data_IF_777644989927
#
_entry.id   IF_777644989927
#
_cell.length_a   1.000
_cell.length_b   1.000
_cell.length_c   1.000
_cell.angle_alpha   90.00
_cell.angle_beta   90.00
_cell.angle_gamma   90.00
#
_symmetry.space_group_name_H-M   'P 1'
#
loop_
_entity.id
_entity.type
_entity.pdbx_description
1 polymer ?
#
# COMPACT_ATOMS: atom_id res chain seq x y z
N UNK A 1 0.36 -55.55 -37.73
CA UNK A 1 -0.43 -55.38 -37.63
C UNK A 1 -0.20 -54.71 -36.54
N UNK A 2 0.06 -53.15 -36.69
CA UNK A 2 0.87 -52.33 -35.16
C UNK A 2 0.03 -52.22 -34.23
N UNK A 3 0.20 -51.73 -32.61
CA UNK A 3 -0.33 -51.36 -31.72
C UNK A 3 -0.31 -50.00 -31.88
N UNK A 4 -1.66 -49.33 -31.80
CA UNK A 4 -2.07 -47.99 -31.83
C UNK A 4 -1.60 -47.74 -30.05
N UNK A 5 -1.49 -46.58 -30.27
CA UNK A 5 -1.96 -44.76 -30.86
C UNK A 5 -1.65 -43.74 -29.63
N UNK A 6 -0.78 -43.13 -29.88
CA UNK A 6 -0.49 -42.27 -29.12
C UNK A 6 -1.45 -41.24 -27.60
N UNK A 7 -1.00 -41.52 -26.52
CA UNK A 7 -1.31 -40.09 -25.46
C UNK A 7 -0.33 -39.32 -24.26
N UNK A 8 0.80 -40.03 -25.55
CA UNK A 8 1.27 -38.41 -24.22
C UNK A 8 1.30 -37.33 -24.19
N UNK A 9 -0.01 -36.73 -23.64
CA UNK A 9 -0.52 -35.72 -23.44
C UNK A 9 0.05 -34.87 -22.46
N UNK A 10 0.40 -34.04 -23.00
CA UNK A 10 0.37 -32.71 -22.29
C UNK A 10 0.71 -32.07 -20.15
N UNK A 11 2.14 -32.59 -19.84
CA UNK A 11 2.57 -32.14 -18.86
C UNK A 11 2.11 -30.26 -19.36
N UNK A 12 1.30 -30.10 -18.88
CA UNK A 12 1.01 -28.16 -18.59
C UNK A 12 1.79 -27.81 -17.33
N UNK A 13 2.65 -27.16 -18.01
CA UNK A 13 3.80 -26.26 -16.79
C UNK A 13 2.89 -25.12 -16.56
N UNK A 14 1.67 -25.00 -16.07
CA UNK A 14 1.38 -24.05 -15.39
C UNK A 14 2.38 -22.99 -14.47
N UNK A 15 3.22 -22.55 -15.19
CA UNK A 15 4.17 -21.36 -14.82
C UNK A 15 3.28 -20.16 -14.37
N UNK A 16 2.14 -20.04 -12.92
CA UNK A 16 1.63 -19.21 -12.49
C UNK A 16 2.99 -18.07 -11.47
N UNK A 17 2.95 -17.14 -13.23
CA UNK A 17 3.41 -15.62 -13.01
C UNK A 17 2.55 -14.96 -11.99
N UNK A 18 2.66 -15.39 -10.64
CA UNK A 18 1.80 -14.02 -9.97
C UNK A 18 2.23 -12.75 -10.30
N UNK A 19 1.78 -12.07 -10.77
CA UNK A 19 2.01 -10.13 -11.56
C UNK A 19 1.20 -10.05 -10.19
N UNK A 20 2.00 -9.35 -9.50
CA UNK A 20 1.51 -8.87 -8.05
C UNK A 20 0.38 -7.49 -9.16
N UNK A 21 -0.77 -7.12 -8.91
CA UNK A 21 -1.40 -6.23 -9.22
C UNK A 21 -1.11 -5.71 -8.33
N UNK A 22 -0.05 -3.83 -8.59
CA UNK A 22 -0.02 -2.87 -8.04
C UNK A 22 -1.36 -1.57 -8.03
N UNK A 23 -2.44 -2.11 -7.08
CA UNK A 23 -3.58 -1.46 -7.45
C UNK A 23 -3.29 -0.37 -7.05
N UNK A 24 -3.54 0.96 -7.49
CA UNK A 24 -3.43 2.44 -6.68
C UNK A 24 -4.03 2.04 -5.52
N UNK A 25 -3.74 2.05 -4.01
CA UNK A 25 -4.24 2.21 -2.63
C UNK A 25 -5.10 3.72 -2.88
N UNK A 26 -5.57 3.82 -1.89
CA UNK A 26 -6.06 5.03 -1.72
C UNK A 26 -6.57 5.27 0.15
N UNK A 27 -6.19 6.20 0.97
CA UNK A 27 -6.82 6.34 1.83
C UNK A 27 -7.97 6.79 1.85
N UNK A 28 -8.93 6.27 2.72
CA UNK A 28 -10.26 6.50 2.89
C UNK A 28 -10.80 7.38 3.66
N UNK A 29 -11.43 8.63 3.14
CA UNK A 29 -12.00 9.64 3.65
C UNK A 29 -12.28 8.76 5.30
N UNK A 30 -13.15 7.81 5.86
CA UNK A 30 -13.50 7.09 6.46
C UNK A 30 -12.78 6.79 7.38
N UNK A 31 -11.44 6.44 7.14
CA UNK A 31 -9.90 6.29 7.80
C UNK A 31 -9.46 7.64 8.59
N UNK A 32 -9.44 8.79 7.65
CA UNK A 32 -8.67 10.06 8.17
C UNK A 32 -10.09 10.78 9.01
N UNK A 33 -11.31 10.12 8.92
CA UNK A 33 -12.00 10.52 10.27
C UNK A 33 -12.02 9.36 11.32
N UNK A 34 -11.80 8.58 11.09
CA UNK A 34 -11.66 7.51 12.25
C UNK A 34 -10.65 7.47 13.98
N UNK A 35 -11.41 8.38 14.14
CA UNK A 35 -10.55 9.21 15.63
C UNK A 35 -10.48 8.45 16.81
N UNK A 36 -10.42 7.41 16.78
CA UNK A 36 -10.59 6.50 18.14
C UNK A 36 -11.81 7.18 19.14
N UNK A 37 -12.80 8.11 18.91
CA UNK A 37 -13.62 8.79 20.11
C UNK A 37 -14.32 9.86 19.57
N UNK A 38 -15.71 9.39 19.21
CA UNK A 38 -16.80 10.48 19.41
C UNK A 38 -17.58 11.33 18.03
N UNK A 39 -17.86 11.44 17.07
CA UNK A 39 -18.67 11.91 16.48
C UNK A 39 -19.34 11.72 15.77
N UNK A 40 -20.26 10.73 15.99
CA UNK A 40 -21.91 10.20 15.61
C UNK A 40 -22.55 9.29 16.73
N UNK A 41 -23.37 9.92 17.63
CA UNK A 41 -23.87 9.18 18.67
C UNK A 41 -24.40 7.18 18.84
N UNK A 42 -23.74 6.75 18.18
CA UNK A 42 -24.35 5.38 18.50
C UNK A 42 -23.24 4.01 17.83
N UNK A 43 -22.01 4.47 18.26
CA UNK A 43 -21.19 3.14 18.11
C UNK A 43 -20.36 3.11 19.31
N UNK A 44 -21.41 3.01 20.61
CA UNK A 44 -20.39 3.01 22.19
C UNK A 44 -20.17 1.61 22.36
N UNK A 45 -20.08 0.35 21.26
CA UNK A 45 -19.95 -0.74 21.94
C UNK A 45 -19.23 -1.45 21.03
N UNK A 46 -19.43 -1.17 19.27
CA UNK A 46 -18.54 -1.51 18.27
C UNK A 46 -17.01 -2.26 18.49
N UNK A 47 -16.94 -3.41 19.44
CA UNK A 47 -15.25 -3.86 19.57
C UNK A 47 -14.72 -3.71 18.16
N UNK A 48 -14.21 -2.95 17.98
CA UNK A 48 -13.25 -3.16 16.32
C UNK A 48 -12.52 -4.31 16.73
N UNK A 49 -12.25 -4.70 15.68
CA UNK A 49 -10.75 -6.54 15.71
C UNK A 49 -9.60 -5.07 16.06
N UNK A 50 -8.82 -5.97 16.65
CA UNK A 50 -7.12 -5.17 17.01
C UNK A 50 -6.43 -5.18 15.58
N UNK A 51 -5.76 -3.84 15.27
CA UNK A 51 -5.26 -4.09 13.99
C UNK A 51 -3.86 -5.15 13.83
N UNK A 52 -3.88 -6.13 12.94
CA UNK A 52 -3.21 -7.54 12.88
C UNK A 52 -1.61 -5.97 12.12
N UNK A 53 -1.21 -4.68 12.20
CA UNK A 53 -0.30 -4.44 12.41
C UNK A 53 0.33 -3.27 12.94
N UNK A 54 1.31 -3.61 14.00
CA UNK A 54 1.55 -2.48 14.50
C UNK A 54 2.42 -1.31 14.47
N UNK A 55 1.69 -0.09 15.01
CA UNK A 55 2.01 1.34 14.52
C UNK A 55 3.19 1.79 15.52
N UNK A 56 3.54 1.13 17.15
CA UNK A 56 4.45 1.73 18.09
C UNK A 56 5.68 2.35 17.30
N UNK A 57 6.19 1.20 16.78
CA UNK A 57 7.80 1.71 16.09
C UNK A 57 7.91 1.99 15.51
N UNK A 58 6.99 2.73 14.14
CA UNK A 58 6.74 3.32 13.00
C UNK A 58 7.54 4.32 13.27
N UNK A 59 8.19 5.14 12.12
CA UNK A 59 9.15 6.11 11.79
C UNK A 59 7.87 7.69 11.22
N UNK A 60 7.50 8.42 12.64
CA UNK A 60 6.95 8.93 12.68
C UNK A 60 7.81 10.34 12.46
N UNK A 61 9.09 10.68 12.00
CA UNK A 61 9.85 11.59 11.39
C UNK A 61 9.36 12.01 10.40
N UNK A 62 8.56 11.43 9.23
CA UNK A 62 8.38 11.26 7.99
C UNK A 62 7.18 12.64 7.88
N UNK A 63 6.65 12.34 9.05
CA UNK A 63 5.66 13.28 9.14
C UNK A 63 5.93 15.13 10.08
N UNK A 64 6.70 14.56 11.14
CA UNK A 64 6.89 15.48 11.90
C UNK A 64 7.95 16.57 11.46
N UNK A 65 8.74 15.92 10.63
CA UNK A 65 9.69 16.67 9.75
C UNK A 65 9.53 18.08 8.56
N UNK A 66 8.03 17.70 8.45
CA UNK A 66 7.72 18.18 7.53
C UNK A 66 6.04 18.99 7.32
N UNK A 67 5.29 18.24 8.19
CA UNK A 67 3.93 19.00 8.66
C UNK A 67 4.39 19.82 10.23
N UNK A 68 4.55 20.84 10.12
CA UNK A 68 4.94 21.77 11.18
C UNK A 68 3.69 22.83 11.86
N UNK A 69 3.39 23.15 12.92
CA UNK A 69 2.92 24.17 13.49
C UNK A 69 3.22 25.77 13.53
N UNK A 70 2.91 26.18 13.35
CA UNK A 70 1.20 26.68 13.79
C UNK A 70 0.56 26.94 12.63
N UNK A 71 1.22 26.69 10.76
CA UNK A 71 0.49 27.19 9.86
C UNK A 71 0.39 25.63 9.20
N UNK A 72 0.52 24.75 9.24
CA UNK A 72 0.43 22.88 9.21
C UNK A 72 -0.19 23.27 7.63
N UNK A 73 0.87 23.35 6.53
CA UNK A 73 0.74 23.33 5.11
C UNK A 73 -0.05 22.44 4.53
N UNK A 74 -1.29 22.49 4.21
CA UNK A 74 -1.92 21.50 3.17
C UNK A 74 -0.93 20.66 2.49
N UNK A 75 0.04 21.05 1.69
CA UNK A 75 0.76 20.35 0.67
C UNK A 75 1.44 19.47 1.25
N UNK A 76 2.31 20.07 2.27
CA UNK A 76 3.46 19.19 2.92
C UNK A 76 3.27 18.61 4.28
N UNK A 77 1.57 18.62 4.82
CA UNK A 77 1.07 17.46 5.84
C UNK A 77 0.19 16.48 5.02
N UNK A 78 -0.52 16.77 4.22
CA UNK A 78 -0.64 15.36 3.55
C UNK A 78 -0.13 14.42 2.79
N UNK A 79 1.32 15.14 1.78
CA UNK A 79 2.12 14.45 1.64
C UNK A 79 2.90 13.88 2.57
N UNK A 80 2.87 14.21 3.28
CA UNK A 80 4.17 13.56 4.38
C UNK A 80 3.19 12.00 5.05
N UNK A 81 1.68 12.81 5.11
CA UNK A 81 0.52 11.43 5.67
C UNK A 81 1.37 10.36 4.90
N UNK A 82 0.51 10.74 3.04
CA UNK A 82 0.90 9.50 2.41
C UNK A 82 1.72 8.87 2.30
N UNK A 83 3.25 9.38 2.05
CA UNK A 83 4.62 8.78 2.59
C UNK A 83 4.05 7.70 3.59
N UNK A 84 3.42 8.09 5.17
CA UNK A 84 3.43 7.58 6.00
C UNK A 84 2.73 6.13 5.79
N UNK A 85 1.21 6.73 5.08
CA UNK A 85 0.25 5.91 5.79
C UNK A 85 -0.06 4.73 4.45
N UNK A 86 0.46 5.24 3.05
CA UNK A 86 0.27 4.45 1.85
C UNK A 86 0.64 2.97 1.94
N UNK A 87 1.64 2.58 2.96
CA UNK A 87 1.80 1.43 2.83
C UNK A 87 1.14 0.68 3.73
N UNK A 88 0.37 1.17 4.51
CA UNK A 88 -0.62 0.57 5.36
C UNK A 88 -2.57 0.84 5.24
N UNK A 89 -2.18 0.92 3.77
CA UNK A 89 -3.32 1.78 3.13
C UNK A 89 -4.66 0.41 3.04
N UNK A 90 -4.27 -0.81 2.99
CA UNK A 90 -4.96 -2.09 2.74
C UNK A 90 -5.39 -2.19 4.48
N UNK A 91 -5.14 -1.68 5.31
CA UNK A 91 -5.47 -1.97 6.94
C UNK A 91 -6.02 -0.92 7.08
N UNK A 92 -5.79 0.40 6.96
CA UNK A 92 -6.45 1.70 7.76
C UNK A 92 -7.90 1.60 7.14
N UNK A 93 -7.87 1.27 5.97
CA UNK A 93 -9.08 1.55 5.39
C UNK A 93 -10.33 0.39 5.81
N UNK A 94 -9.73 -0.52 6.88
CA UNK A 94 -10.87 -1.70 7.15
C UNK A 94 -11.35 -1.05 8.27
N UNK A 95 -12.74 -0.20 8.32
CA UNK A 95 -13.41 -0.08 9.36
C UNK A 95 -13.96 -1.39 9.78
N UNK A 96 -13.88 -2.20 10.15
CA UNK A 96 -14.18 -3.02 11.11
C UNK A 96 -12.56 -3.49 12.41
N UNK A 97 -11.56 -2.89 11.67
CA UNK A 97 -10.58 -2.50 12.73
C UNK A 97 -10.12 -1.45 13.81
N UNK A 98 -9.74 -0.88 14.39
CA UNK A 98 -9.20 -0.25 14.96
C UNK A 98 -7.58 0.71 14.47
N UNK A 99 -7.44 0.33 13.06
CA UNK A 99 -6.13 0.70 12.43
C UNK A 99 -5.98 1.80 12.50
N UNK A 100 -6.76 2.69 11.75
CA UNK A 100 -7.11 3.64 11.50
C UNK A 100 -6.57 4.71 12.40
N UNK A 101 -8.18 4.33 13.74
CA UNK A 101 -7.84 5.19 14.98
C UNK A 101 -6.55 5.01 15.66
N UNK A 102 -5.48 3.74 15.53
CA UNK A 102 -4.27 3.60 16.32
C UNK A 102 -3.25 4.57 15.91
N UNK A 103 -3.42 4.57 14.32
CA UNK A 103 -2.56 5.09 13.54
C UNK A 103 -2.55 6.20 14.16
N UNK A 104 -3.66 7.07 13.79
CA UNK A 104 -3.62 8.77 13.79
C UNK A 104 -3.70 9.21 15.31
N UNK A 105 -3.83 7.76 16.42
CA UNK A 105 -3.46 8.31 18.31
C UNK A 105 -1.90 8.51 18.10
N UNK A 106 -0.85 7.64 17.67
CA UNK A 106 0.20 7.67 17.52
C UNK A 106 0.83 8.76 16.92
N UNK A 107 0.48 9.08 15.60
CA UNK A 107 0.87 10.48 14.70
C UNK A 107 -0.02 11.63 15.46
N UNK A 108 -0.96 11.70 16.42
CA UNK A 108 -0.98 12.82 17.32
C UNK A 108 -0.39 13.17 18.50
N UNK A 109 0.17 11.87 18.68
CA UNK A 109 1.11 11.76 19.83
C UNK A 109 2.32 12.14 19.83
N UNK A 110 2.94 11.90 18.90
CA UNK A 110 4.33 12.03 18.36
C UNK A 110 4.78 13.24 17.71
N UNK A 111 3.59 13.90 16.90
CA UNK A 111 3.43 15.06 16.53
C UNK A 111 2.88 16.17 17.18
N UNK A 112 2.54 16.09 18.37
CA UNK A 112 1.37 16.77 19.13
C UNK A 112 1.02 17.31 17.82
N UNK A 113 0.25 17.12 17.16
CA UNK A 113 -1.13 17.53 16.40
C UNK A 113 -2.76 17.92 16.95
N UNK A 114 -3.69 18.92 16.66
CA UNK A 114 -4.50 19.04 16.79
C UNK A 114 -5.28 18.24 16.28
N UNK A 115 -6.57 17.61 17.45
CA UNK A 115 -7.23 16.47 16.44
C UNK A 115 -7.29 16.39 15.31
N UNK A 116 -7.94 15.96 14.41
CA UNK A 116 -8.41 16.21 13.17
C UNK A 116 -7.86 16.55 12.14
N UNK A 117 -6.68 17.58 12.31
CA UNK A 117 -5.72 18.01 11.73
C UNK A 117 -5.68 17.40 10.18
N UNK A 118 -5.29 16.44 9.77
CA UNK A 118 -5.51 15.63 8.99
C UNK A 118 -6.94 15.39 7.87
N UNK A 119 -7.78 15.17 8.72
CA UNK A 119 -9.10 14.83 7.89
C UNK A 119 -9.85 16.18 7.76
N UNK A 120 -9.33 17.44 8.32
CA UNK A 120 -9.62 18.55 7.66
C UNK A 120 -8.92 19.32 6.50
N UNK A 121 -7.68 18.73 6.45
CA UNK A 121 -6.49 19.27 5.53
C UNK A 121 -6.53 18.88 4.23
N UNK A 122 -6.65 17.43 4.20
CA UNK A 122 -5.93 16.41 3.17
C UNK A 122 -7.54 15.89 2.88
N UNK A 123 -7.77 16.76 1.91
CA UNK A 123 -8.72 15.95 0.28
C UNK A 123 -8.16 15.92 -0.77
N UNK A 124 -8.15 14.85 -1.24
CA UNK A 124 -7.88 15.15 -2.75
C UNK A 124 -9.07 14.32 -4.23
N UNK A 125 -10.06 14.47 -3.50
CA UNK A 125 -11.56 13.85 -4.21
C UNK A 125 -12.16 12.70 -3.13
N UNK A 126 -13.17 12.23 -3.92
CA UNK A 126 -14.00 11.52 -3.27
C UNK A 126 -13.80 10.47 -2.18
N UNK A 127 -13.30 9.72 -2.71
CA UNK A 127 -12.57 8.30 -2.25
C UNK A 127 -11.26 8.58 -1.09
N UNK A 128 -10.55 9.89 -0.81
CA UNK A 128 -9.70 9.84 -0.11
C UNK A 128 -8.58 10.69 -0.48
N UNK A 129 -7.47 10.66 -0.04
CA UNK A 129 -5.89 10.54 -0.53
C UNK A 129 -5.70 9.84 -1.57
N UNK A 130 -5.21 9.75 -2.83
CA UNK A 130 -4.53 8.40 -3.93
C UNK A 130 -2.75 8.44 -3.54
N UNK A 131 -2.64 6.85 -3.39
CA UNK A 131 -1.43 6.42 -3.12
C UNK A 131 -0.65 6.19 -4.39
N UNK A 132 0.25 6.31 -4.06
CA UNK A 132 1.51 6.07 -5.58
C UNK A 132 1.06 4.12 -5.65
N UNK A 133 0.68 4.31 -7.15
CA UNK A 133 0.36 3.21 -7.60
C UNK A 133 1.73 1.89 -7.04
N UNK A 134 2.66 2.12 -6.98
CA UNK A 134 4.37 1.51 -6.87
C UNK A 134 4.81 1.41 -5.25
N UNK A 135 3.29 1.50 -4.35
CA UNK A 135 3.63 1.62 -3.06
C UNK A 135 3.44 0.48 -2.39
N UNK A 136 4.63 -0.14 -1.86
CA UNK A 136 4.40 -1.74 -1.24
C UNK A 136 3.45 -1.63 0.09
N UNK A 137 2.56 -2.46 0.15
CA UNK A 137 1.86 -2.96 1.18
C UNK A 137 2.88 -3.36 2.38
N UNK A 138 2.28 -3.57 3.24
CA UNK A 138 2.96 -4.03 4.65
C UNK A 138 2.19 -5.18 4.60
N UNK A 139 3.20 -6.14 5.17
CA UNK A 139 2.84 -7.63 5.88
C UNK A 139 2.23 -7.43 7.34
N UNK A 140 1.34 -8.33 7.99
CA UNK A 140 1.13 -8.42 9.54
C UNK A 140 2.50 -8.98 9.95
N UNK A 141 2.46 -8.15 11.08
CA UNK A 141 3.79 -8.29 12.05
C UNK A 141 4.33 -7.77 11.60
N UNK A 142 5.02 -6.99 10.09
CA UNK A 142 6.10 -6.81 9.69
C UNK A 142 6.21 -4.87 10.01
N UNK A 143 7.53 -4.63 10.05
CA UNK A 143 7.32 -3.15 9.91
C UNK A 143 7.61 -2.45 8.72
N UNK A 144 7.33 -1.54 8.60
CA UNK A 144 7.16 -1.06 7.01
C UNK A 144 8.63 -0.71 6.89
N UNK A 145 9.43 -1.01 6.13
CA UNK A 145 10.66 -0.50 5.49
C UNK A 145 10.52 0.34 4.89
N UNK A 146 11.56 1.54 5.03
CA UNK A 146 11.55 2.91 4.54
C UNK A 146 12.31 2.63 3.79
N UNK A 147 12.17 3.33 2.46
CA UNK A 147 12.65 3.56 0.97
C UNK A 147 13.40 2.05 0.59
N UNK A 148 12.69 1.76 -0.96
CA UNK A 148 13.17 0.72 -1.61
C UNK A 148 13.68 2.02 -3.01
N UNK A 149 14.81 2.62 -2.72
CA UNK A 149 15.04 3.25 -3.58
C UNK A 149 16.08 1.80 -4.52
N UNK A 150 15.20 1.51 -5.56
CA UNK A 150 15.66 0.70 -6.71
C UNK A 150 15.76 1.67 -7.93
N UNK A 151 17.66 1.61 -8.36
CA UNK A 151 18.12 2.54 -9.14
C UNK A 151 17.04 1.78 -10.83
N UNK A 152 16.74 2.08 -11.66
CA UNK A 152 16.42 2.24 -12.59
C UNK A 152 17.38 2.42 -13.68
N UNK A 153 18.07 1.42 -14.00
CA UNK A 153 18.74 1.28 -15.12
C UNK A 153 18.07 0.84 -16.74
N UNK A 154 19.00 1.34 -17.82
CA UNK A 154 17.67 1.66 -18.98
C UNK A 154 18.10 0.06 -19.35
N UNK A 155 17.07 -0.58 -20.01
CA UNK A 155 16.77 -1.20 -21.01
C UNK A 155 17.32 -0.79 -22.40
N UNK A 156 18.65 -2.11 -22.60
CA UNK A 156 19.37 -1.04 -24.06
C UNK A 156 18.85 -2.37 -24.39
N UNK A 157 18.23 -2.35 -25.57
CA UNK A 157 18.74 -3.41 -27.00
C UNK A 157 19.16 -4.67 -26.69
N UNK A 158 18.95 -5.76 -27.53
CA UNK A 158 18.98 -6.39 -28.45
C UNK A 158 17.62 -6.99 -29.44
N UNK A 159 17.68 -6.85 -30.72
CA UNK A 159 16.94 -7.73 -31.87
C UNK A 159 18.08 -8.15 -32.26
N UNK A 160 18.05 -9.26 -32.61
CA UNK A 160 18.30 -9.97 -34.14
C UNK A 160 18.07 -11.41 -34.18
N UNK A 161 17.58 -11.42 -35.25
CA UNK A 161 17.78 -12.77 -35.98
C UNK A 161 18.28 -14.13 -35.69
N UNK A 162 17.36 -15.33 -36.05
CA UNK A 162 17.97 -16.50 -36.63
C UNK A 162 16.78 -17.02 -37.48
N UNK A 163 17.02 -16.63 -38.85
CA UNK A 163 16.64 -17.51 -40.57
C UNK A 163 17.53 -18.15 -40.65
N UNK A 164 17.45 -19.42 -40.82
CA UNK A 164 18.30 -20.29 -41.61
C UNK A 164 18.86 -21.84 -40.89
N UNK A 165 18.91 -22.97 -40.73
CA UNK A 165 18.90 -23.80 -41.98
C UNK A 165 18.18 -24.90 -41.53
N UNK A 166 16.90 -25.34 -42.30
CA UNK A 166 16.94 -27.11 -42.65
C UNK A 166 18.49 -27.32 -43.77
N UNK A 167 19.29 -28.52 -43.44
CA UNK A 167 19.95 -29.64 -44.28
C UNK A 167 20.60 -30.40 -43.21
N UNK A 168 20.37 -31.52 -43.74
CA UNK A 168 21.54 -32.67 -43.39
C UNK A 168 21.20 -33.23 -41.76
N UNK A 169 20.39 -33.77 -41.72
CA UNK A 169 20.78 -35.50 -42.09
C UNK A 169 21.90 -36.05 -41.28
N UNK A 170 21.74 -37.41 -39.76
CA UNK A 170 22.17 -38.42 -40.42
C UNK A 170 21.00 -39.36 -39.57
#
# INVERSE_FOLDING_TARGET
>A
MGPHGGSIALRAVVLAAVLGFAAAGFISNDALLDRGHDTTGRSLLQAKKDCPVSFEGANYTIITSRCKGPLYQPTLCCGALKDFACPYATYINDVTTNCAATMFSYINLYGKYPPGLFANTCHEGDKGLACPEDTPQVQPGQKASGAAAVAAAPAAALAAALAASLLVSC
#
